data_IF_759162158048
#
_entry.id   IF_759162158048
#
_cell.length_a   1.000
_cell.length_b   1.000
_cell.length_c   1.000
_cell.angle_alpha   90.00
_cell.angle_beta   90.00
_cell.angle_gamma   90.00
#
_symmetry.space_group_name_H-M   'P 1'
#
loop_
_entity.id
_entity.type
_entity.pdbx_description
1 polymer ?
#
# COMPACT_ATOMS: atom_id res chain seq x y z
N UNK A 1 -5.58 6.78 -17.79
CA UNK A 1 -4.57 5.76 -17.17
C UNK A 1 -3.08 6.93 -17.44
N UNK A 2 -2.17 7.17 -18.84
CA UNK A 2 -1.49 7.89 -18.79
C UNK A 2 -1.09 9.41 -17.63
N UNK A 3 -2.60 9.96 -17.69
CA UNK A 3 -1.83 10.99 -16.39
C UNK A 3 -1.74 10.71 -14.89
N UNK A 4 -2.11 9.54 -14.65
CA UNK A 4 -1.60 9.13 -13.28
C UNK A 4 -0.19 8.77 -13.70
N UNK A 5 0.17 8.16 -14.27
CA UNK A 5 1.41 7.72 -13.99
C UNK A 5 3.00 8.78 -14.85
N UNK A 6 1.89 9.80 -15.46
CA UNK A 6 2.69 11.18 -15.38
C UNK A 6 2.50 12.11 -13.97
N UNK A 7 1.72 11.52 -13.38
CA UNK A 7 1.76 12.35 -11.86
C UNK A 7 2.91 11.53 -10.83
N UNK A 8 2.75 10.00 -11.00
CA UNK A 8 3.73 9.49 -10.15
C UNK A 8 5.39 10.25 -10.93
N UNK A 9 5.75 9.72 -12.28
CA UNK A 9 6.18 10.09 -12.73
C UNK A 9 6.77 12.05 -12.80
N UNK A 10 6.08 12.55 -12.51
CA UNK A 10 6.24 14.50 -12.13
C UNK A 10 6.64 14.34 -10.53
N UNK A 11 5.88 13.60 -9.50
CA UNK A 11 6.21 13.54 -8.28
C UNK A 11 7.76 12.50 -7.90
N UNK A 12 8.61 11.87 -8.52
CA UNK A 12 9.55 11.17 -8.81
C UNK A 12 10.83 12.21 -9.66
N UNK A 13 9.99 12.96 -10.43
CA UNK A 13 11.05 13.82 -11.00
C UNK A 13 11.13 15.57 -10.28
N UNK A 14 10.18 15.91 -9.62
CA UNK A 14 10.09 17.03 -9.06
C UNK A 14 10.95 16.69 -7.49
N UNK A 15 11.34 14.90 -7.18
CA UNK A 15 12.39 14.51 -6.03
C UNK A 15 13.55 15.00 -6.45
N UNK A 16 13.87 15.00 -7.67
CA UNK A 16 15.76 15.46 -8.35
C UNK A 16 15.94 17.12 -8.06
N UNK A 17 15.38 17.98 -7.94
CA UNK A 17 15.21 19.16 -7.57
C UNK A 17 15.44 19.43 -6.43
N UNK A 18 14.39 18.91 -5.26
CA UNK A 18 15.02 19.18 -3.35
C UNK A 18 15.86 18.02 -2.96
N UNK A 19 17.34 18.49 -3.44
CA UNK A 19 18.04 18.14 -2.37
C UNK A 19 18.29 18.94 -1.61
N UNK A 20 17.29 18.12 -0.26
CA UNK A 20 17.87 18.86 0.82
C UNK A 20 17.77 17.53 1.80
N UNK A 21 18.58 17.44 2.77
CA UNK A 21 19.10 15.96 3.40
C UNK A 21 17.84 15.70 4.86
N UNK A 22 16.71 16.07 4.35
CA UNK A 22 15.65 15.48 5.46
C UNK A 22 14.45 14.82 4.69
N UNK A 23 14.89 13.46 4.39
CA UNK A 23 13.66 12.65 3.81
C UNK A 23 12.71 12.46 5.15
N UNK A 24 11.52 12.79 4.92
CA UNK A 24 10.49 12.44 6.31
C UNK A 24 10.34 11.13 5.65
N UNK A 25 10.43 9.98 6.83
CA UNK A 25 10.12 8.80 6.42
C UNK A 25 8.87 8.27 6.47
N UNK A 26 7.78 9.30 6.78
CA UNK A 26 6.10 9.38 6.02
C UNK A 26 6.18 9.39 4.48
N UNK A 27 7.40 10.58 3.61
CA UNK A 27 7.06 10.51 2.75
C UNK A 27 7.63 9.51 1.62
N UNK A 28 8.44 8.64 1.92
CA UNK A 28 9.18 8.22 1.51
C UNK A 28 8.01 6.46 1.37
N UNK A 29 7.28 6.63 2.70
CA UNK A 29 6.53 5.10 2.77
C UNK A 29 5.46 5.59 1.89
N UNK A 30 4.66 6.72 1.45
CA UNK A 30 3.47 7.15 0.80
C UNK A 30 4.18 6.79 -0.76
N UNK A 31 5.38 7.07 -1.27
CA UNK A 31 6.47 6.83 -2.48
C UNK A 31 5.93 5.32 -2.81
N UNK A 32 6.65 4.34 -1.82
CA UNK A 32 6.81 3.14 -1.89
C UNK A 32 5.10 2.42 -1.92
N UNK A 33 4.23 3.09 -1.20
CA UNK A 33 2.59 2.72 -1.54
C UNK A 33 2.44 2.91 -2.86
N UNK A 34 2.38 4.14 -3.49
CA UNK A 34 2.09 3.95 -4.73
C UNK A 34 2.85 3.32 -6.14
N UNK A 35 4.44 2.75 -5.35
CA UNK A 35 4.78 1.97 -6.52
C UNK A 35 4.15 0.51 -5.97
N UNK A 36 3.69 -0.03 -5.01
CA UNK A 36 3.42 -1.11 -4.47
C UNK A 36 1.73 -1.13 -5.07
N UNK A 37 1.14 -0.19 -5.49
CA UNK A 37 -0.53 -0.13 -5.85
C UNK A 37 -0.04 0.20 -7.89
N UNK A 38 0.91 0.11 -7.90
CA UNK A 38 1.41 0.52 -9.16
C UNK A 38 1.86 -1.24 -9.59
N UNK A 39 2.85 -2.05 -9.00
CA UNK A 39 2.98 -3.43 -9.17
C UNK A 39 1.80 -4.45 -9.12
N UNK A 40 0.64 -4.27 -8.15
CA UNK A 40 -0.34 -4.70 -7.79
C UNK A 40 -1.12 -4.50 -9.49
N UNK A 41 -1.25 -2.73 -9.35
CA UNK A 41 -2.28 -3.19 -10.98
C UNK A 41 -2.03 -3.85 -12.11
N UNK A 42 -0.08 -4.06 -12.15
CA UNK A 42 0.45 -4.83 -13.58
C UNK A 42 0.67 -6.06 -12.76
N UNK A 43 -0.51 -7.25 -11.98
CA UNK A 43 -0.24 -8.18 -11.45
C UNK A 43 0.87 -8.94 -10.75
N UNK A 44 1.95 -7.90 -10.78
CA UNK A 44 3.53 -8.06 -10.23
C UNK A 44 3.63 -8.04 -8.44
N UNK A 45 2.43 -9.28 -8.03
CA UNK A 45 2.26 -9.43 -6.64
C UNK A 45 3.11 -9.46 -6.17
N UNK A 46 4.37 -9.98 -6.39
CA UNK A 46 5.80 -10.24 -5.19
C UNK A 46 6.37 -9.23 -5.62
N UNK A 47 6.51 -8.86 -6.01
CA UNK A 47 6.72 -6.89 -6.35
C UNK A 47 6.11 -6.07 -5.37
N UNK A 48 4.99 -6.14 -5.48
CA UNK A 48 3.66 -5.36 -4.83
C UNK A 48 4.32 -5.51 -3.58
N UNK A 49 4.22 -6.55 -2.77
CA UNK A 49 4.65 -7.12 -1.20
C UNK A 49 5.99 -6.82 -0.70
N UNK A 50 6.86 -7.07 -1.82
CA UNK A 50 7.99 -6.12 -1.19
C UNK A 50 7.89 -4.80 -0.65
N UNK A 51 7.42 -4.22 -1.74
CA UNK A 51 7.71 -2.48 -1.87
C UNK A 51 6.59 -2.41 -0.55
N UNK A 52 5.43 -2.40 -0.84
CA UNK A 52 4.29 -2.47 0.43
C UNK A 52 4.82 -2.74 2.03
N UNK A 53 5.96 -3.80 2.46
CA UNK A 53 6.17 -4.22 3.50
C UNK A 53 7.75 -3.02 3.55
N UNK A 54 8.16 -2.28 2.70
CA UNK A 54 9.06 -1.44 2.60
C UNK A 54 8.81 -0.38 3.80
N UNK A 55 7.47 -0.10 2.56
CA UNK A 55 6.47 1.34 3.05
C UNK A 55 5.84 0.78 4.72
N UNK A 56 5.36 -0.23 4.97
CA UNK A 56 5.00 -0.83 6.16
C UNK A 56 6.53 -0.12 6.92
N UNK A 57 7.45 -0.27 7.04
CA UNK A 57 8.74 -0.36 7.83
C UNK A 57 8.97 1.52 8.02
N UNK A 58 8.77 2.31 7.24
CA UNK A 58 8.88 3.42 6.90
C UNK A 58 7.56 4.28 8.07
N UNK A 59 6.10 3.82 7.85
CA UNK A 59 5.12 4.30 8.33
C UNK A 59 4.01 3.57 8.77
N UNK A 60 4.36 2.20 9.98
CA UNK A 60 3.61 1.56 10.82
C UNK A 60 2.23 1.73 11.03
N UNK A 61 1.57 3.38 10.91
CA UNK A 61 0.70 3.76 11.44
C UNK A 61 -0.29 4.18 10.13
N UNK A 62 0.11 3.52 8.78
CA UNK A 62 -0.59 3.48 8.17
C UNK A 62 -1.56 2.81 7.38
N UNK A 63 -2.93 3.02 7.28
CA UNK A 63 -3.60 1.84 7.67
C UNK A 63 -3.88 1.46 5.92
N UNK A 64 -3.84 2.39 4.90
CA UNK A 64 -3.64 1.73 3.51
C UNK A 64 -2.30 0.99 3.07
N UNK A 65 -1.47 0.86 3.15
CA UNK A 65 -0.46 0.49 3.60
C UNK A 65 -0.70 -1.13 4.08
N UNK A 66 -1.35 -1.32 5.03
CA UNK A 66 -1.99 -2.87 5.30
C UNK A 66 -3.03 -3.36 4.46
N UNK A 67 -4.25 -2.07 4.11
CA UNK A 67 -5.09 -2.55 3.31
C UNK A 67 -4.96 -3.04 1.91
N UNK A 68 -3.58 -2.39 0.87
CA UNK A 68 -2.85 -2.64 0.09
C UNK A 68 -2.52 -4.25 -0.19
N UNK A 69 -1.53 -4.22 1.22
CA UNK A 69 -0.92 -5.64 1.26
C UNK A 69 -1.98 -6.82 1.30
N UNK A 70 -2.90 -6.59 1.79
CA UNK A 70 -4.40 -7.47 1.68
C UNK A 70 -4.92 -7.69 0.93
N UNK A 71 -4.77 -6.51 -0.33
CA UNK A 71 -5.73 -6.88 -1.50
C UNK A 71 -4.79 -7.63 -2.16
N UNK A 72 -3.31 -7.19 -2.38
CA UNK A 72 -2.04 -8.30 -3.05
C UNK A 72 -2.13 -9.54 -2.60
N UNK A 73 -2.74 -9.74 -1.33
CA UNK A 73 -2.45 -11.02 -0.63
C UNK A 73 -3.82 -12.35 -0.99
N UNK A 74 -4.83 -11.47 -1.16
CA UNK A 74 -5.87 -11.97 -1.45
C UNK A 74 -6.02 -12.18 -3.09
N UNK A 75 -5.69 -11.71 -4.07
CA UNK A 75 -4.96 -11.60 -5.73
C UNK A 75 -4.23 -13.12 -5.50
N UNK A 76 -3.37 -12.74 -4.63
CA UNK A 76 -2.23 -14.32 -4.62
C UNK A 76 -3.30 -15.49 -4.21
N UNK A 77 -4.29 -15.53 -4.00
CA UNK A 77 -5.35 -16.43 -3.41
C UNK A 77 -4.55 -16.69 -1.80
N UNK A 78 -3.93 -16.16 -0.88
CA UNK A 78 -3.76 -16.34 0.48
C UNK A 78 -4.31 -15.59 0.84
N UNK A 79 -5.37 -15.95 1.36
CA UNK A 79 -6.87 -15.42 1.60
C UNK A 79 -6.44 -15.05 3.65
N UNK A 80 -5.44 -16.15 4.34
CA UNK A 80 -5.06 -16.16 5.64
C UNK A 80 -4.23 -14.43 5.88
N UNK A 81 -3.43 -14.45 5.17
CA UNK A 81 -2.11 -13.06 5.14
C UNK A 81 -3.54 -12.06 4.89
N UNK A 82 -4.02 -11.96 3.63
CA UNK A 82 -5.06 -11.41 3.51
C UNK A 82 -6.11 -10.37 4.67
N UNK A 83 -6.05 -11.44 5.30
CA UNK A 83 -7.21 -11.52 6.46
C UNK A 83 -6.17 -10.36 7.60
N UNK A 84 -5.37 -11.60 7.67
CA UNK A 84 -4.53 -10.41 8.38
C UNK A 84 -3.95 -9.23 8.50
N UNK A 85 -3.77 -8.90 7.48
CA UNK A 85 -3.47 -6.80 6.72
C UNK A 85 -4.44 -6.54 7.12
N UNK A 86 -6.04 -6.83 6.28
CA UNK A 86 -7.12 -6.35 6.83
C UNK A 86 -7.63 -5.92 8.06
N UNK A 87 -7.18 -6.78 8.85
CA UNK A 87 -7.38 -6.85 10.24
C UNK A 87 -6.47 -5.32 10.85
N UNK A 88 -5.29 -5.74 10.88
CA UNK A 88 -4.00 -4.17 10.56
C UNK A 88 -4.79 -3.14 10.20
N UNK A 89 -5.01 -3.04 8.95
CA UNK A 89 -5.76 -1.92 8.80
C UNK A 89 -6.96 -1.33 9.78
N UNK A 90 -7.84 -1.79 10.09
CA UNK A 90 -8.63 -1.41 10.89
C UNK A 90 -8.37 -1.49 12.55
N UNK A 91 -6.95 -1.79 13.13
CA UNK A 91 -6.49 -1.51 14.30
C UNK A 91 -6.18 0.10 14.34
N UNK A 92 -5.15 0.28 12.79
CA UNK A 92 -4.78 1.41 12.37
C UNK A 92 -5.25 2.59 12.37
N UNK A 93 -6.56 2.18 12.10
CA UNK A 93 -7.85 3.45 11.50
C UNK A 93 -9.10 2.57 11.78
N UNK A 94 -9.85 2.88 12.99
CA UNK A 94 -11.06 1.39 13.20
C UNK A 94 -12.46 2.26 12.47
N UNK A 95 -12.03 3.24 11.38
CA UNK A 95 -13.05 3.79 10.74
C UNK A 95 -12.71 3.81 9.05
N UNK A 96 -11.91 2.92 8.81
CA UNK A 96 -11.03 2.10 7.63
C UNK A 96 -12.41 1.49 6.41
N UNK A 97 -13.23 1.85 6.24
CA UNK A 97 -14.40 1.05 5.99
C UNK A 97 -13.68 0.01 4.84
N UNK A 98 -13.09 0.24 3.78
CA UNK A 98 -12.52 -0.55 2.84
C UNK A 98 -11.94 -1.93 3.55
N UNK A 99 -11.44 -1.96 4.22
CA UNK A 99 -10.47 -3.29 4.82
C UNK A 99 -11.72 -3.81 5.57
N UNK A 100 -12.78 -3.23 6.10
CA UNK A 100 -13.73 -4.04 7.12
C UNK A 100 -14.74 -4.63 6.09
N UNK A 101 -15.25 -3.31 4.45
CA UNK A 101 -15.49 -4.89 3.97
C UNK A 101 -15.17 -5.90 3.19
N UNK A 102 -13.96 -5.98 3.06
CA UNK A 102 -12.99 -6.93 2.59
C UNK A 102 -12.66 -8.39 3.63
N UNK A 103 -12.93 -7.48 5.18
CA UNK A 103 -12.58 -8.85 5.97
C UNK A 103 -14.55 -9.70 6.15
N UNK A 104 -15.29 -8.65 5.86
CA UNK A 104 -16.32 -9.48 6.18
C UNK A 104 -17.15 -10.50 4.84
N UNK A 105 -17.02 -10.07 3.82
CA UNK A 105 -16.28 -10.97 2.53
C UNK A 105 -15.64 -12.24 3.00
N UNK A 106 -14.33 -11.92 3.12
CA UNK A 106 -13.81 -13.43 4.06
C UNK A 106 -14.14 -13.72 4.78
N UNK A 107 -14.49 -13.70 6.22
CA UNK A 107 -15.58 -13.63 7.29
C UNK A 107 -16.56 -14.75 6.77
N UNK A 108 -17.25 -14.52 5.51
CA UNK A 108 -18.71 -14.92 5.57
C UNK A 108 -20.04 -14.45 6.40
N UNK A 109 -20.26 -12.53 6.37
CA UNK A 109 -21.02 -12.10 6.87
C UNK A 109 -21.91 -11.60 5.95
#
# INVERSE_FOLDING_TARGET
>A
MLLEILKILRHCARRNKLNNNNYNHKELAQDLLELGKFYFLNEKYDEAIKVLQKAQKFNPFCADIYYHLGLVYEAKNNLHNAKVMYLKATEVDSQFTLAQEHLDKLVGK
#
